data_IF_219454194158
#
_entry.id   IF_219454194158
#
_cell.length_a   1.000
_cell.length_b   1.000
_cell.length_c   1.000
_cell.angle_alpha   90.00
_cell.angle_beta   90.00
_cell.angle_gamma   90.00
#
_symmetry.space_group_name_H-M   'P 1'
#
loop_
_entity.id
_entity.type
_entity.pdbx_description
1 polymer ?
#
# COMPACT_ATOMS: atom_id res chain seq x y z
N UNK A 1 9.17 -1.53 25.79
CA UNK A 1 8.50 -1.98 24.80
C UNK A 1 8.47 -1.45 23.77
N UNK A 2 8.76 -2.76 22.91
CA UNK A 2 9.58 -2.47 21.54
C UNK A 2 8.75 -1.55 20.58
N UNK A 3 9.68 -0.75 20.14
CA UNK A 3 9.00 0.14 18.84
C UNK A 3 8.21 -0.53 17.77
N UNK A 4 7.36 0.34 17.46
CA UNK A 4 6.18 0.33 16.55
C UNK A 4 6.82 0.23 15.50
N UNK A 5 6.43 0.33 14.33
CA UNK A 5 6.65 1.05 12.83
C UNK A 5 5.61 0.96 11.98
N UNK A 6 4.86 1.96 11.56
CA UNK A 6 4.30 2.25 10.54
C UNK A 6 5.15 2.88 8.65
N UNK A 7 5.05 1.97 8.04
CA UNK A 7 5.67 2.17 6.76
C UNK A 7 3.95 2.59 5.81
N UNK A 8 4.56 4.03 5.62
CA UNK A 8 3.73 4.36 4.68
C UNK A 8 4.22 4.62 3.07
N UNK A 9 3.67 3.85 2.08
CA UNK A 9 3.63 3.96 0.78
C UNK A 9 2.55 4.25 -0.27
N UNK A 10 2.81 5.95 -0.53
CA UNK A 10 2.02 6.15 -1.54
C UNK A 10 1.57 4.90 -2.72
N UNK A 11 0.82 4.95 -3.40
CA UNK A 11 0.39 4.52 -4.98
C UNK A 11 1.34 4.82 -5.71
N UNK A 12 1.61 4.15 -6.68
CA UNK A 12 2.68 4.30 -8.09
C UNK A 12 1.74 4.92 -8.90
N UNK A 13 2.44 5.81 -10.16
CA UNK A 13 1.53 6.25 -10.83
C UNK A 13 0.43 6.29 -11.49
N UNK A 14 -0.91 6.72 -11.36
CA UNK A 14 -1.95 6.33 -11.99
C UNK A 14 -1.79 7.28 -13.45
N UNK A 15 -2.94 6.45 -14.32
CA UNK A 15 -3.19 6.77 -15.24
C UNK A 15 -4.63 7.30 -15.51
N UNK A 16 -4.75 8.62 -16.64
CA UNK A 16 -5.81 9.30 -16.93
C UNK A 16 -6.35 9.41 -18.31
N UNK A 17 -5.94 7.68 -18.94
CA UNK A 17 -5.89 7.85 -20.59
C UNK A 17 -7.42 7.32 -20.58
N UNK A 18 -8.31 7.13 -19.75
CA UNK A 18 -9.61 7.17 -19.81
C UNK A 18 -10.58 8.13 -19.35
N UNK A 19 -10.97 8.97 -19.58
CA UNK A 19 -11.45 10.19 -18.63
C UNK A 19 -13.05 9.39 -18.51
N UNK A 20 -13.87 8.02 -18.58
CA UNK A 20 -15.08 7.69 -18.56
C UNK A 20 -14.71 6.95 -17.29
N UNK A 21 -13.44 6.21 -16.87
CA UNK A 21 -12.91 5.83 -15.75
C UNK A 21 -13.13 6.60 -14.39
N UNK A 22 -14.68 5.46 -13.47
CA UNK A 22 -13.82 6.25 -11.96
C UNK A 22 -12.74 6.34 -11.52
N UNK A 23 -12.93 7.24 -10.38
CA UNK A 23 -11.17 7.85 -9.74
C UNK A 23 -11.30 6.00 -9.18
N UNK A 24 -12.05 5.67 -8.67
CA UNK A 24 -11.55 4.78 -7.76
C UNK A 24 -11.14 3.56 -8.45
N UNK A 25 -11.27 3.21 -9.79
CA UNK A 25 -10.96 2.13 -10.97
C UNK A 25 -9.53 2.58 -11.55
N UNK A 26 -9.41 3.69 -11.93
CA UNK A 26 -8.37 4.10 -12.35
C UNK A 26 -6.37 3.39 -12.12
N UNK A 27 -6.20 2.34 -13.19
CA UNK A 27 -5.23 1.85 -12.66
C UNK A 27 -3.83 2.75 -12.80
N UNK A 28 -2.70 2.07 -12.61
CA UNK A 28 -1.29 2.23 -12.73
C UNK A 28 -1.20 2.76 -14.50
N UNK A 29 -0.19 3.72 -14.71
CA UNK A 29 0.27 3.85 -16.16
C UNK A 29 1.45 3.36 -16.30
N UNK A 30 2.18 2.98 -17.39
CA UNK A 30 3.49 2.88 -17.95
C UNK A 30 4.72 3.06 -17.14
N UNK A 31 4.66 4.19 -16.23
CA UNK A 31 5.55 4.83 -15.34
C UNK A 31 5.66 4.34 -13.78
N UNK A 32 4.09 3.79 -13.48
CA UNK A 32 3.64 3.18 -12.41
C UNK A 32 4.24 1.74 -12.18
N UNK A 33 3.64 1.25 -13.23
CA UNK A 33 4.08 -0.47 -13.70
C UNK A 33 5.34 -0.70 -13.11
N UNK A 34 6.26 0.35 -13.68
CA UNK A 34 7.81 -0.01 -13.91
C UNK A 34 8.10 0.86 -12.38
N UNK A 35 8.08 1.40 -11.63
CA UNK A 35 8.05 2.28 -10.67
C UNK A 35 8.20 1.15 -9.26
N UNK A 36 6.72 0.83 -9.55
CA UNK A 36 6.54 -0.37 -7.74
C UNK A 36 7.08 -1.46 -7.93
N UNK A 37 7.65 -2.02 -9.16
CA UNK A 37 8.98 -2.72 -8.71
C UNK A 37 10.08 -2.05 -8.23
N UNK A 38 10.35 -1.50 -8.87
CA UNK A 38 11.95 -0.95 -8.44
C UNK A 38 11.92 -0.45 -6.74
N UNK A 39 10.79 0.35 -6.50
CA UNK A 39 10.67 0.09 -5.20
C UNK A 39 10.41 -0.90 -4.26
N UNK A 40 9.69 -1.84 -4.98
CA UNK A 40 10.01 -3.33 -3.92
C UNK A 40 10.79 -3.59 -3.97
N UNK A 41 11.84 -3.49 -4.92
CA UNK A 41 13.33 -4.16 -5.02
C UNK A 41 14.43 -3.04 -3.66
N UNK A 42 13.89 -2.18 -3.98
CA UNK A 42 14.78 -1.17 -2.80
C UNK A 42 14.07 -1.41 -1.49
N UNK A 43 12.65 -1.86 -0.83
CA UNK A 43 12.33 -2.37 0.04
C UNK A 43 13.18 -3.49 0.66
N UNK A 44 12.92 -4.26 -0.38
CA UNK A 44 13.91 -5.53 0.44
C UNK A 44 15.36 -5.65 0.72
N UNK A 45 15.89 -4.65 -0.35
CA UNK A 45 17.54 -4.58 0.09
C UNK A 45 17.61 -3.50 1.06
N UNK A 46 16.76 -2.99 2.07
CA UNK A 46 16.51 -2.03 3.00
C UNK A 46 16.36 -3.28 4.43
N UNK A 47 16.12 -4.74 3.78
CA UNK A 47 15.47 -5.73 4.69
C UNK A 47 13.94 -5.28 5.66
N UNK A 48 13.19 -4.21 4.80
CA UNK A 48 11.80 -4.38 5.33
C UNK A 48 10.71 -5.51 4.85
N UNK A 49 10.68 -5.66 6.48
CA UNK A 49 9.64 -7.28 6.40
C UNK A 49 8.61 -6.96 7.52
N UNK A 50 7.33 -6.37 6.70
CA UNK A 50 6.27 -5.69 7.40
C UNK A 50 5.44 -7.36 7.74
N UNK A 51 4.67 -7.43 8.79
CA UNK A 51 3.78 -8.25 10.04
C UNK A 51 2.17 -8.10 9.15
N UNK A 52 2.11 -7.24 8.48
CA UNK A 52 0.76 -6.92 8.01
C UNK A 52 0.58 -5.75 7.10
N UNK A 53 0.11 -5.98 5.46
CA UNK A 53 0.02 -4.84 4.47
C UNK A 53 -1.90 -4.55 4.62
N UNK A 54 -1.72 -3.48 4.58
CA UNK A 54 -3.24 -2.86 4.28
C UNK A 54 -3.03 -2.03 2.35
N UNK A 55 -4.11 -1.99 2.05
CA UNK A 55 -4.09 -0.85 0.77
C UNK A 55 -5.78 -0.59 0.64
N UNK A 56 -5.63 0.85 0.58
CA UNK A 56 -6.63 1.66 0.13
C UNK A 56 -7.54 0.56 -0.64
N UNK A 57 -9.21 0.97 -1.43
CA UNK A 57 -9.81 -0.25 -2.18
C UNK A 57 -9.35 0.79 -3.66
N UNK A 58 -8.97 1.06 -3.75
CA UNK A 58 -8.65 2.27 -5.22
C UNK A 58 -7.21 0.93 -5.81
N UNK A 59 -8.06 0.88 -7.45
CA UNK A 59 -6.73 -0.29 -8.06
C UNK A 59 -5.57 0.26 -7.85
N UNK A 60 -5.27 1.23 -8.45
CA UNK A 60 -4.06 1.88 -8.32
C UNK A 60 -3.03 1.48 -6.93
N UNK A 61 -3.71 1.75 -5.93
CA UNK A 61 -3.38 1.69 -4.60
C UNK A 61 -3.18 -0.04 -4.31
N UNK A 62 -3.68 -1.32 -4.62
CA UNK A 62 -4.23 -2.31 -4.26
C UNK A 62 -3.17 -2.95 -5.43
N UNK A 63 -2.79 -2.41 -6.45
CA UNK A 63 -1.88 -2.88 -7.88
C UNK A 63 -0.68 -2.57 -7.12
N UNK A 64 -0.29 -1.72 -6.60
CA UNK A 64 1.02 -0.76 -6.29
C UNK A 64 1.64 -1.89 -5.09
N UNK A 65 0.39 -2.35 -3.80
CA UNK A 65 0.43 -3.39 -2.86
C UNK A 65 0.74 -4.77 -3.54
N UNK A 66 0.27 -5.50 -4.21
CA UNK A 66 0.65 -6.49 -4.76
C UNK A 66 1.92 -6.63 -4.98
N UNK A 67 2.49 -5.84 -6.29
CA UNK A 67 3.64 -5.66 -7.06
C UNK A 67 4.56 -5.71 -5.74
N UNK A 68 4.38 -4.81 -4.65
CA UNK A 68 5.10 -4.46 -3.97
C UNK A 68 5.74 -5.77 -2.75
N UNK A 69 4.63 -6.26 -2.59
CA UNK A 69 4.30 -7.76 -1.75
C UNK A 69 4.96 -8.75 -2.39
N UNK A 70 4.77 -8.47 -3.40
CA UNK A 70 5.57 -9.80 -4.34
C UNK A 70 7.45 -9.81 -4.35
N UNK A 71 7.41 -8.34 -4.45
CA UNK A 71 8.90 -8.13 -4.21
C UNK A 71 9.64 -8.14 -3.03
N UNK A 72 8.78 -7.99 -1.70
CA UNK A 72 9.37 -8.46 -0.58
C UNK A 72 8.87 -9.92 0.15
N UNK A 73 8.32 -10.47 -0.77
CA UNK A 73 8.12 -11.99 -0.30
C UNK A 73 6.97 -12.24 0.54
N UNK A 74 6.41 -11.12 0.84
CA UNK A 74 4.94 -10.99 1.10
C UNK A 74 3.80 -11.87 0.36
N UNK A 75 3.12 -12.95 1.27
CA UNK A 75 1.70 -12.92 0.63
C UNK A 75 0.69 -12.07 0.31
N UNK A 76 0.56 -12.48 -0.96
CA UNK A 76 -0.37 -11.18 -1.44
C UNK A 76 -2.17 -11.43 -0.85
N UNK A 77 -2.76 -12.39 -0.65
CA UNK A 77 -3.62 -12.81 -0.23
C UNK A 77 -3.83 -12.50 1.04
N UNK A 78 -2.89 -12.20 1.94
CA UNK A 78 -2.67 -11.79 3.04
C UNK A 78 -3.32 -10.25 3.34
N UNK A 79 -2.64 -9.45 1.70
CA UNK A 79 -2.96 -8.32 2.11
C UNK A 79 -4.67 -7.65 2.03
N UNK A 80 -4.90 -6.80 2.96
CA UNK A 80 -5.92 -6.13 3.29
C UNK A 80 -6.34 -4.96 3.04
N UNK A 81 -7.25 -4.77 2.20
CA UNK A 81 -8.12 -3.86 1.19
C UNK A 81 -9.03 -3.02 2.43
N UNK A 82 -9.05 -1.80 2.96
CA UNK A 82 -9.34 -0.92 3.78
C UNK A 82 -10.17 -0.42 3.08
N UNK A 83 -11.61 0.05 3.19
CA UNK A 83 -12.34 1.30 2.83
C UNK A 83 -11.70 2.67 3.17
N UNK A 84 -11.79 2.41 4.63
CA UNK A 84 -11.40 3.38 5.21
C UNK A 84 -9.86 4.77 4.72
N UNK A 85 -9.46 3.71 4.15
CA UNK A 85 -7.93 4.74 3.44
C UNK A 85 -8.38 5.35 2.02
N UNK A 86 -9.29 5.23 1.18
CA UNK A 86 -9.39 5.78 0.65
C UNK A 86 -9.75 6.96 0.62
N UNK A 87 -8.80 8.19 0.39
CA UNK A 87 -9.13 9.44 0.24
C UNK A 87 -8.95 10.10 1.80
N UNK A 88 -8.38 9.01 2.38
CA UNK A 88 -8.30 9.18 3.82
C UNK A 88 -7.61 10.36 4.48
N UNK A 89 -7.99 11.90 4.90
CA UNK A 89 -7.16 12.63 5.32
C UNK A 89 -6.66 12.30 6.90
N UNK A 90 -5.61 13.01 7.42
CA UNK A 90 -4.43 12.63 8.57
C UNK A 90 -5.62 11.79 10.18
N UNK A 91 -6.09 12.79 10.09
CA UNK A 91 -7.42 12.32 11.12
C UNK A 91 -7.80 10.55 11.19
N UNK A 92 -8.57 10.46 9.85
CA UNK A 92 -8.76 9.20 9.23
C UNK A 92 -7.50 8.02 9.59
N UNK A 93 -6.59 8.49 9.43
CA UNK A 93 -5.37 7.94 8.93
C UNK A 93 -5.05 7.25 10.17
N UNK A 94 -4.81 8.20 11.32
CA UNK A 94 -4.54 8.12 12.73
C UNK A 94 -5.67 7.41 13.62
N UNK A 95 -6.97 7.37 13.12
CA UNK A 95 -7.60 6.64 13.90
C UNK A 95 -7.63 5.26 13.28
N UNK A 96 -7.33 5.03 12.14
CA UNK A 96 -6.55 3.53 11.84
C UNK A 96 -5.34 3.17 12.45
N UNK A 97 -4.93 3.93 12.12
CA UNK A 97 -3.55 3.34 12.99
C UNK A 97 -3.20 3.16 14.45
N UNK A 98 -4.24 3.93 15.02
CA UNK A 98 -4.65 3.74 16.82
C UNK A 98 -5.57 2.76 16.67
N UNK A 99 -6.28 2.24 15.86
CA UNK A 99 -7.15 0.87 16.17
C UNK A 99 -7.26 -0.09 15.62
N UNK A 100 -5.98 -0.43 15.20
CA UNK A 100 -5.39 -1.47 14.94
C UNK A 100 -4.98 -2.21 16.03
N UNK A 101 -5.32 -3.35 16.17
CA UNK A 101 -4.69 -5.19 17.15
C UNK A 101 -2.99 -4.45 17.16
N UNK A 102 -2.64 -4.80 18.50
CA UNK A 102 -1.54 -4.38 19.04
C UNK A 102 -0.45 -5.85 18.88
N UNK A 103 -0.93 -6.62 17.98
CA UNK A 103 -0.41 -7.88 17.13
C UNK A 103 0.92 -7.61 16.48
N UNK A 104 0.96 -6.31 15.94
CA UNK A 104 2.14 -6.34 14.69
C UNK A 104 3.15 -5.49 15.42
N UNK A 105 4.25 -5.44 15.20
CA UNK A 105 5.07 -4.60 15.22
C UNK A 105 5.19 -3.53 14.48
N UNK A 106 5.49 -4.28 12.89
CA UNK A 106 5.76 -3.63 12.02
C UNK A 106 4.34 -3.67 10.79
N UNK A 107 3.68 -2.27 10.50
CA UNK A 107 2.27 -2.47 9.65
C UNK A 107 2.77 -1.50 8.22
N UNK A 108 2.61 -2.23 6.65
CA UNK A 108 2.66 -1.11 5.67
C UNK A 108 1.11 -0.98 5.14
N UNK A 109 1.49 0.44 4.87
CA UNK A 109 -0.18 0.63 4.23
C UNK A 109 0.12 1.30 3.27
N UNK A 110 -0.86 1.15 2.16
CA UNK A 110 -0.74 2.05 0.93
C UNK A 110 -2.16 2.70 0.05
#
# INVERSE_FOLDING_TARGET
MADKELILVRHAKSSWGDPGLADHDRPLNKRGERNAPEMGIRLTASGVRPEAMFTSTAVRAATTAEIVAEAIEFPQDEIVKEPGLYHADVGEWLAWVTGLDDVWNTVMAF
#
